data_IF_234216937265
#
_entry.id   IF_234216937265
#
_cell.length_a   1.000
_cell.length_b   1.000
_cell.length_c   1.000
_cell.angle_alpha   90.00
_cell.angle_beta   90.00
_cell.angle_gamma   90.00
#
_symmetry.space_group_name_H-M   'P 1'
#
loop_
_entity.id
_entity.type
_entity.pdbx_description
1 polymer ?
#
# COMPACT_ATOMS: atom_id res chain seq x y z
N UNK A 1 -2.26 -5.26 20.85
CA UNK A 1 -1.97 -4.46 21.93
C UNK A 1 -0.75 -3.26 21.04
N UNK A 2 -0.83 -2.25 21.23
CA UNK A 2 0.09 -1.15 20.81
C UNK A 2 1.45 -1.31 21.68
N UNK A 3 2.58 -1.48 21.07
CA UNK A 3 4.07 -2.49 21.63
C UNK A 3 4.75 -0.65 21.83
N UNK A 4 5.58 -0.46 22.59
CA UNK A 4 6.50 0.19 22.58
C UNK A 4 7.57 -0.14 22.54
N UNK A 5 8.84 -0.60 21.82
CA UNK A 5 9.60 -1.38 21.79
C UNK A 5 10.87 -1.11 22.48
N UNK A 6 11.31 0.38 22.64
CA UNK A 6 12.12 1.00 23.68
C UNK A 6 12.10 0.75 25.12
N UNK A 7 10.61 0.03 25.41
CA UNK A 7 10.53 -0.21 26.83
C UNK A 7 10.84 -1.57 26.82
N UNK A 8 10.95 -2.45 25.77
CA UNK A 8 10.86 -3.96 25.43
C UNK A 8 12.17 -4.25 25.54
N UNK A 9 13.45 -3.73 24.74
CA UNK A 9 14.43 -4.06 23.93
C UNK A 9 15.55 -3.33 24.46
N UNK A 10 16.86 -4.22 24.67
CA UNK A 10 17.70 -3.41 24.56
C UNK A 10 18.97 -2.56 24.24
N UNK A 11 19.25 -1.72 24.11
CA UNK A 11 19.73 -0.80 23.49
C UNK A 11 20.25 -1.03 21.75
N UNK A 12 20.96 -2.42 22.19
CA UNK A 12 22.03 -2.73 20.96
C UNK A 12 20.64 -3.56 19.89
N UNK A 13 19.83 -4.08 20.18
CA UNK A 13 18.78 -4.70 19.15
C UNK A 13 17.86 -3.71 18.81
N UNK A 14 17.85 -2.74 19.39
CA UNK A 14 17.08 -1.52 19.32
C UNK A 14 17.41 -0.21 18.20
N UNK A 15 18.88 -0.71 17.85
CA UNK A 15 19.67 -0.13 16.16
C UNK A 15 19.26 -0.57 15.56
N UNK A 16 19.45 -2.53 15.54
CA UNK A 16 19.06 -3.15 14.71
C UNK A 16 17.72 -3.30 14.16
N UNK A 17 16.94 -2.87 15.32
CA UNK A 17 15.60 -2.16 14.68
C UNK A 17 14.97 -1.32 13.72
N UNK A 18 16.11 -0.44 14.28
CA UNK A 18 15.94 1.03 13.67
C UNK A 18 16.35 0.83 11.88
N UNK A 19 17.67 0.09 11.85
CA UNK A 19 17.95 -0.01 10.51
C UNK A 19 16.79 -0.73 9.43
N UNK A 20 16.22 -2.14 10.44
CA UNK A 20 15.40 -2.38 9.58
C UNK A 20 14.00 -1.44 9.46
N UNK A 21 13.83 -0.72 10.00
CA UNK A 21 12.99 0.08 10.02
C UNK A 21 13.37 1.16 8.43
N UNK A 22 14.12 1.74 8.27
CA UNK A 22 15.29 2.17 7.25
C UNK A 22 15.14 1.40 6.10
N UNK A 23 15.35 0.15 6.17
CA UNK A 23 15.06 -0.99 4.90
C UNK A 23 13.82 -0.64 4.65
N UNK A 24 12.87 -1.12 5.69
CA UNK A 24 11.17 -1.27 5.45
C UNK A 24 10.64 0.08 4.37
N UNK A 25 11.25 1.15 4.97
CA UNK A 25 10.75 2.55 4.37
C UNK A 25 11.68 2.83 2.81
N UNK A 26 12.84 2.00 3.23
CA UNK A 26 12.76 2.24 1.22
C UNK A 26 12.46 1.23 0.24
N UNK A 27 12.29 -0.28 0.63
CA UNK A 27 11.05 -1.03 0.44
C UNK A 27 9.84 0.02 -0.02
N UNK A 28 9.13 0.75 1.04
CA UNK A 28 7.71 0.93 0.57
C UNK A 28 7.77 2.49 -0.54
N UNK A 29 8.99 2.75 -0.35
CA UNK A 29 9.48 4.01 -1.65
C UNK A 29 8.96 3.20 -2.72
N UNK A 30 10.41 2.46 -2.93
CA UNK A 30 10.08 1.92 -4.48
C UNK A 30 8.92 1.17 -4.54
N UNK A 31 7.85 0.47 -3.62
CA UNK A 31 6.52 -0.13 -3.77
C UNK A 31 5.90 1.19 -4.57
N UNK A 32 5.77 2.15 -4.12
CA UNK A 32 4.85 3.11 -4.21
C UNK A 32 5.20 3.62 -5.52
N UNK A 33 6.58 3.56 -5.72
CA UNK A 33 6.75 3.64 -7.02
C UNK A 33 6.38 2.75 -8.30
N UNK A 34 6.67 1.48 -8.12
CA UNK A 34 6.01 0.42 -8.98
C UNK A 34 4.83 0.38 -8.79
N UNK A 35 4.16 1.20 -8.15
CA UNK A 35 2.14 1.21 -8.26
C UNK A 35 2.74 2.42 -9.07
N UNK A 36 2.62 3.36 -9.38
CA UNK A 36 2.88 4.36 -9.94
C UNK A 36 2.93 3.78 -11.70
N UNK A 37 3.82 3.30 -11.71
CA UNK A 37 4.39 3.31 -12.96
C UNK A 37 3.43 1.57 -13.64
N UNK A 38 3.18 0.80 -12.75
CA UNK A 38 2.02 -0.55 -12.88
C UNK A 38 0.83 -0.04 -12.11
N UNK A 39 -0.28 0.28 -12.54
CA UNK A 39 -1.46 0.32 -11.55
C UNK A 39 -2.55 -0.80 -11.70
N UNK A 40 -1.84 -1.96 -12.53
CA UNK A 40 -2.79 -2.48 -12.52
C UNK A 40 -2.06 -3.72 -11.14
N UNK A 41 -1.31 -3.67 -10.56
CA UNK A 41 -0.98 -4.42 -9.73
C UNK A 41 -1.55 -4.36 -8.17
N UNK A 42 -2.36 -3.06 -8.68
CA UNK A 42 -2.97 -2.61 -7.50
C UNK A 42 -4.84 -2.88 -7.66
N UNK A 43 -5.08 -2.69 -8.89
CA UNK A 43 -6.41 -3.24 -8.84
C UNK A 43 -7.31 -1.82 -8.75
N UNK A 44 -8.19 -2.08 -7.62
CA UNK A 44 -9.34 -1.01 -7.55
C UNK A 44 -9.06 -0.34 -6.01
N UNK A 45 -7.71 -1.30 -5.39
CA UNK A 45 -7.17 -0.46 -4.27
C UNK A 45 -7.17 1.45 -4.04
N UNK A 46 -7.35 1.69 -3.08
CA UNK A 46 -6.77 3.35 -3.16
C UNK A 46 -6.41 3.83 -1.67
N UNK A 47 -5.48 4.25 -1.69
CA UNK A 47 -4.40 4.52 -0.73
C UNK A 47 -4.77 6.00 -0.02
N UNK A 48 -5.79 5.75 0.78
CA UNK A 48 -5.98 7.43 1.85
C UNK A 48 -7.29 8.02 0.89
N UNK A 49 -7.73 8.85 1.61
CA UNK A 49 -9.44 10.00 1.46
C UNK A 49 -8.99 10.30 0.26
N UNK A 50 -8.11 10.95 -0.19
CA UNK A 50 -7.93 11.27 -1.21
C UNK A 50 -7.97 11.17 -2.40
N UNK A 51 -7.71 9.72 -2.32
CA UNK A 51 -7.38 8.62 -3.70
C UNK A 51 -8.90 8.20 -3.79
N UNK A 52 -9.46 7.90 -2.40
CA UNK A 52 -11.03 7.49 -2.47
C UNK A 52 -11.77 8.46 -2.95
N UNK A 53 -11.74 9.74 -2.78
CA UNK A 53 -12.50 11.13 -3.12
C UNK A 53 -12.79 10.81 -4.67
N UNK A 54 -11.13 11.31 -5.22
CA UNK A 54 -10.89 11.37 -6.70
C UNK A 54 -11.51 10.05 -7.54
N UNK A 55 -11.43 8.70 -6.98
CA UNK A 55 -11.79 8.04 -7.80
C UNK A 55 -13.49 7.80 -7.65
N UNK A 56 -14.29 8.46 -6.53
CA UNK A 56 -15.98 8.43 -6.53
C UNK A 56 -16.25 9.71 -7.39
N UNK A 57 -15.63 10.70 -7.35
CA UNK A 57 -15.94 11.78 -8.54
C UNK A 57 -15.49 11.03 -9.51
N UNK A 58 -14.79 11.14 -9.90
CA UNK A 58 -14.54 10.26 -11.63
C UNK A 58 -15.93 9.04 -11.73
N UNK A 59 -15.85 8.35 -10.92
CA UNK A 59 -17.09 7.40 -10.75
C UNK A 59 -18.41 8.03 -11.32
N UNK A 60 -19.07 8.95 -10.37
CA UNK A 60 -20.45 10.19 -10.44
C UNK A 60 -20.42 10.73 -11.61
N UNK A 61 -19.09 11.52 -11.64
CA UNK A 61 -18.95 12.57 -13.19
C UNK A 61 -19.73 11.19 -14.59
N UNK A 62 -18.98 10.21 -14.39
CA UNK A 62 -19.19 9.57 -15.54
C UNK A 62 -20.81 9.15 -15.60
N UNK A 63 -21.20 8.55 -14.38
CA UNK A 63 -22.80 8.35 -14.37
C UNK A 63 -23.63 9.45 -15.05
N UNK A 64 -23.13 10.90 -14.60
CA UNK A 64 -23.95 11.79 -14.82
C UNK A 64 -23.73 11.95 -16.85
N UNK A 65 -22.95 12.19 -16.70
CA UNK A 65 -22.33 12.24 -18.47
C UNK A 65 -23.36 11.33 -19.41
N UNK A 66 -24.00 10.26 -18.88
CA UNK A 66 -24.57 9.59 -19.53
C UNK A 66 -26.11 10.02 -20.06
N UNK A 67 -26.66 11.06 -19.64
CA UNK A 67 -27.59 12.07 -20.08
C UNK A 67 -29.22 10.99 -18.94
N UNK A 68 -28.89 10.32 -18.87
CA UNK A 68 -29.88 9.38 -18.06
C UNK A 68 -30.38 10.21 -16.57
N UNK A 69 -31.63 9.95 -16.10
CA UNK A 69 -31.61 10.05 -14.77
C UNK A 69 -30.27 8.53 -13.73
N UNK A 70 -30.10 9.65 -12.36
CA UNK A 70 -29.49 8.63 -11.55
C UNK A 70 -30.02 7.15 -11.14
N UNK A 71 -29.03 6.73 -11.32
CA UNK A 71 -29.67 5.26 -11.20
C UNK A 71 -29.48 4.74 -9.78
N UNK A 72 -29.93 3.44 -9.63
CA UNK A 72 -30.63 3.05 -8.13
C UNK A 72 -28.84 2.35 -7.77
N UNK A 73 -28.64 2.40 -6.70
CA UNK A 73 -26.80 2.06 -6.60
C UNK A 73 -26.86 0.89 -4.72
N UNK A 74 -26.68 -0.11 -5.45
CA UNK A 74 -26.77 -1.08 -3.60
C UNK A 74 -25.12 -1.20 -3.12
N UNK A 75 -25.11 -0.59 -1.90
CA UNK A 75 -23.74 -0.69 -1.14
C UNK A 75 -23.58 -1.98 -0.27
N UNK A 76 -22.85 -2.73 -0.78
CA UNK A 76 -22.02 -3.28 0.84
C UNK A 76 -20.65 -2.80 1.23
N UNK A 77 -20.93 -2.96 2.99
CA UNK A 77 -19.63 -2.57 3.64
C UNK A 77 -18.78 -3.97 4.25
N UNK A 78 -17.98 -4.33 3.61
CA UNK A 78 -17.43 -5.28 4.40
C UNK A 78 -15.98 -4.94 5.57
N UNK A 79 -16.13 -5.02 6.78
CA UNK A 79 -14.70 -5.17 7.61
C UNK A 79 -13.92 -6.27 7.42
N UNK A 80 -12.68 -5.91 7.53
CA UNK A 80 -11.86 -7.12 7.39
C UNK A 80 -11.03 -7.22 9.42
N UNK A 81 -11.57 -8.22 9.79
CA UNK A 81 -11.14 -8.43 11.18
C UNK A 81 -9.36 -8.92 11.36
N UNK A 82 -8.66 -8.03 12.51
CA UNK A 82 -7.35 -9.07 12.13
C UNK A 82 -6.52 -8.72 11.37
N UNK A 83 -6.24 -7.97 10.34
CA UNK A 83 -6.00 -8.17 9.01
C UNK A 83 -4.24 -7.91 9.31
N UNK A 84 -3.67 -7.55 10.32
CA UNK A 84 -1.98 -7.74 10.67
C UNK A 84 -1.83 -9.14 10.99
N UNK A 85 -2.43 -9.38 11.90
CA UNK A 85 -2.54 -10.95 12.36
C UNK A 85 -2.35 -11.94 11.64
N UNK A 86 -3.17 -11.84 11.08
CA UNK A 86 -3.95 -12.89 9.86
C UNK A 86 -3.29 -12.81 8.26
N UNK A 87 -1.63 -11.77 8.38
CA UNK A 87 -1.02 -12.02 6.98
C UNK A 87 -0.04 -13.11 6.67
N UNK A 88 -0.46 -14.21 5.31
CA UNK A 88 0.21 -15.08 5.46
C UNK A 88 1.63 -14.40 4.76
N UNK A 89 2.63 -14.91 5.61
CA UNK A 89 3.95 -14.52 5.61
C UNK A 89 4.65 -15.19 3.58
N UNK A 90 4.40 -16.36 3.94
CA UNK A 90 4.84 -16.75 2.59
C UNK A 90 4.48 -16.00 1.20
N UNK A 91 2.94 -16.02 1.46
CA UNK A 91 2.32 -15.20 0.24
C UNK A 91 2.87 -14.01 -0.09
N UNK A 92 3.03 -12.67 1.36
CA UNK A 92 3.31 -11.98 1.37
C UNK A 92 4.64 -11.42 0.28
N UNK A 93 5.75 -12.72 0.90
CA UNK A 93 7.09 -12.66 -0.15
C UNK A 93 6.54 -12.90 -1.46
N UNK A 94 6.26 -13.60 -1.83
CA UNK A 94 5.53 -13.88 -3.60
C UNK A 94 5.18 -12.89 -3.84
N UNK A 95 4.27 -12.21 -3.53
CA UNK A 95 3.76 -10.93 -4.31
C UNK A 95 4.92 -9.92 -4.23
N UNK A 96 5.67 -9.39 -3.04
CA UNK A 96 6.73 -8.57 -3.36
C UNK A 96 7.46 -8.93 -4.37
N UNK A 97 7.97 -10.60 -4.17
CA UNK A 97 8.88 -10.31 -5.58
C UNK A 97 8.62 -10.68 -6.83
N UNK A 98 6.94 -10.91 -6.97
CA UNK A 98 6.71 -10.88 -8.29
C UNK A 98 6.21 -9.04 -8.67
N UNK A 99 6.13 -8.33 -7.75
CA UNK A 99 6.25 -6.92 -8.12
C UNK A 99 7.43 -6.05 -8.41
N UNK A 100 8.66 -6.44 -7.34
CA UNK A 100 10.06 -6.33 -7.75
C UNK A 100 10.87 -7.03 -9.26
N UNK A 101 10.24 -7.88 -9.23
CA UNK A 101 10.71 -8.73 -10.83
C UNK A 101 12.26 -8.67 -10.48
N UNK A 102 13.20 -9.37 -8.85
CA UNK A 102 14.49 -9.58 -9.12
C UNK A 102 15.31 -10.01 -9.86
N UNK A 103 14.94 -10.93 -10.95
CA UNK A 103 15.36 -11.41 -12.25
C UNK A 103 15.81 -10.40 -13.27
N UNK A 104 15.37 -8.93 -13.31
CA UNK A 104 15.29 -7.87 -14.41
C UNK A 104 16.44 -7.32 -13.76
N UNK A 105 17.31 -7.11 -12.45
CA UNK A 105 17.74 -6.01 -11.83
C UNK A 105 18.15 -5.03 -12.01
N UNK A 106 16.56 -4.74 -11.97
CA UNK A 106 16.37 -3.19 -11.82
C UNK A 106 17.10 -2.11 -10.12
N UNK A 107 17.84 -1.37 -10.79
CA UNK A 107 18.43 -0.47 -9.90
C UNK A 107 17.22 0.60 -9.87
N UNK A 108 16.82 0.83 -7.87
CA UNK A 108 16.30 2.19 -7.80
C UNK A 108 17.27 3.08 -7.00
N UNK A 109 17.25 4.19 -7.19
CA UNK A 109 17.83 5.27 -6.41
C UNK A 109 16.63 6.21 -6.23
N UNK A 110 16.86 6.20 -4.37
CA UNK A 110 15.92 7.04 -4.13
C UNK A 110 16.44 8.50 -3.39
N UNK A 111 15.75 9.27 -3.97
CA UNK A 111 16.31 11.07 -4.06
C UNK A 111 16.38 11.77 -3.09
N UNK A 112 16.83 12.05 -1.82
CA UNK A 112 16.18 13.23 -0.80
C UNK A 112 16.81 14.58 -1.21
N UNK A 113 14.95 15.47 -1.01
CA UNK A 113 15.39 17.02 -1.43
C UNK A 113 15.04 17.39 0.20
N UNK A 114 16.24 18.44 0.26
CA UNK A 114 16.01 19.41 1.38
C UNK A 114 15.40 20.64 1.36
#
# INVERSE_FOLDING_TARGET
>A
PVVRLSRVVEGQKLSKIQRYNTQLKNLFSVLNYERTVNTSIIGSSVFGRDDIYRKWKEFVTKVFESGGEMPHFYFVKGDVSRAFDTIPHKKLVEVISQVLKPESQTVYGIRWYA
#
